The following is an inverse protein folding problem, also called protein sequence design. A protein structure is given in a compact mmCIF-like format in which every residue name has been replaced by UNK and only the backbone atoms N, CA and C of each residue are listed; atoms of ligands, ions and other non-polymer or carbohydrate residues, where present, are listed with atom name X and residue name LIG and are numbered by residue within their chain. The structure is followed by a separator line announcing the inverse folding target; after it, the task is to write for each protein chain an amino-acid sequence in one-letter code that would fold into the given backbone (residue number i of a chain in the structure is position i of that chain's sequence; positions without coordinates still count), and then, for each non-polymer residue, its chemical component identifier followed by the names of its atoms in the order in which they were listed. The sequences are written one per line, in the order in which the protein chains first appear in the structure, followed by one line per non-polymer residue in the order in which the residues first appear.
data_IF_171913500451
#
_entry.id   IF_171913500451
#
_cell.length_a   1.000
_cell.length_b   1.000
_cell.length_c   1.000
_cell.angle_alpha   90.00
_cell.angle_beta   90.00
_cell.angle_gamma   90.00
#
_symmetry.space_group_name_H-M   'P 1'
#
loop_
_entity.id
_entity.type
_entity.pdbx_description
1 polymer ?
#
# COMPACT_ATOMS: atom_id res chain seq x y z
N UNK A 1 -27.01 1.95 -41.23
CA UNK A 1 -27.28 2.48 -40.18
C UNK A 1 -26.56 2.52 -38.87
N UNK A 2 -25.33 3.16 -39.52
CA UNK A 2 -24.18 3.23 -38.50
C UNK A 2 -24.16 3.75 -37.28
N UNK A 3 -25.08 5.47 -37.79
CA UNK A 3 -25.30 6.28 -36.48
C UNK A 3 -26.40 5.80 -35.23
N UNK A 4 -26.55 4.54 -35.32
CA UNK A 4 -27.29 3.92 -33.68
C UNK A 4 -26.57 2.40 -33.30
N UNK A 5 -25.75 2.07 -33.98
CA UNK A 5 -24.45 1.63 -33.45
C UNK A 5 -23.14 2.33 -32.85
N UNK A 6 -22.89 3.55 -33.07
CA UNK A 6 -22.08 4.66 -32.62
C UNK A 6 -22.82 5.57 -31.74
N UNK A 7 -24.12 5.34 -31.05
CA UNK A 7 -24.44 6.08 -29.93
C UNK A 7 -24.05 5.01 -28.36
N UNK A 8 -23.68 6.15 -27.28
CA UNK A 8 -23.17 5.30 -26.32
C UNK A 8 -23.83 5.95 -25.24
N UNK A 9 -24.47 4.99 -24.89
CA UNK A 9 -25.25 5.36 -23.57
C UNK A 9 -24.20 4.68 -22.03
N UNK A 10 -23.93 6.07 -21.57
CA UNK A 10 -22.60 5.50 -20.24
C UNK A 10 -24.38 5.81 -19.10
N UNK A 11 -23.76 4.65 -18.59
CA UNK A 11 -25.29 4.85 -17.19
C UNK A 11 -24.30 6.04 -15.79
N UNK A 12 -24.95 6.61 -15.32
CA UNK A 12 -24.40 7.57 -14.43
C UNK A 12 -23.62 7.07 -13.27
N UNK A 13 -23.51 5.74 -13.23
CA UNK A 13 -22.66 4.89 -11.74
C UNK A 13 -21.32 5.23 -12.58
N UNK A 14 -21.27 5.57 -14.04
CA UNK A 14 -19.32 5.91 -14.78
C UNK A 14 -18.85 7.01 -14.08
N UNK A 15 -19.87 8.12 -13.69
CA UNK A 15 -19.27 9.10 -13.30
C UNK A 15 -19.27 9.70 -12.21
N UNK A 16 -19.87 8.55 -11.13
CA UNK A 16 -19.93 8.82 -9.86
C UNK A 16 -19.02 7.94 -8.64
N UNK A 17 -17.76 8.34 -9.07
CA UNK A 17 -16.33 7.46 -8.67
C UNK A 17 -15.70 8.26 -7.95
N UNK A 18 -14.95 7.86 -6.83
CA UNK A 18 -14.25 9.31 -6.14
C UNK A 18 -13.11 9.72 -7.00
N UNK A 19 -12.51 10.74 -6.95
CA UNK A 19 -11.33 10.89 -7.64
C UNK A 19 -10.48 10.21 -7.23
N UNK A 20 -9.60 9.93 -8.15
CA UNK A 20 -8.41 9.20 -8.00
C UNK A 20 -7.13 10.32 -7.91
N UNK A 21 -6.33 9.67 -6.48
CA UNK A 21 -5.47 10.08 -5.39
C UNK A 21 -4.35 9.67 -6.13
N UNK A 22 -3.12 10.24 -6.64
CA UNK A 22 -2.04 9.85 -6.44
C UNK A 22 -0.80 10.26 -5.53
N UNK A 23 0.09 9.57 -4.94
CA UNK A 23 1.29 9.85 -3.95
C UNK A 23 2.54 10.30 -4.78
N UNK A 24 2.91 11.75 -4.29
CA UNK A 24 4.10 12.52 -5.31
C UNK A 24 5.27 11.92 -4.06
N UNK A 25 6.18 11.01 -4.93
CA UNK A 25 7.55 10.39 -4.29
C UNK A 25 8.01 11.93 -3.58
N UNK A 26 9.26 11.79 -2.74
CA UNK A 26 10.13 12.87 -2.33
C UNK A 26 11.15 13.24 -3.42
N UNK A 27 11.68 14.21 -3.63
CA UNK A 27 12.46 14.46 -5.15
C UNK A 27 14.00 13.89 -5.15
N UNK A 28 14.59 13.42 -3.83
CA UNK A 28 15.42 12.00 -3.79
C UNK A 28 15.87 10.40 -4.43
N UNK A 29 14.21 10.68 -4.88
CA UNK A 29 13.93 8.54 -5.69
C UNK A 29 13.32 9.77 -7.14
N UNK A 30 12.48 10.85 -7.26
CA UNK A 30 12.50 10.97 -8.27
C UNK A 30 10.62 12.05 -8.19
N UNK A 31 10.64 12.57 -9.35
CA UNK A 31 9.61 13.72 -9.55
C UNK A 31 8.30 13.04 -10.09
N UNK A 32 7.67 11.59 -9.52
CA UNK A 32 6.79 10.68 -10.03
C UNK A 32 5.52 11.01 -9.33
N UNK A 33 4.01 11.28 -9.96
CA UNK A 33 2.84 11.05 -9.61
C UNK A 33 2.51 9.46 -9.98
N UNK A 34 2.68 8.57 -8.81
CA UNK A 34 2.26 7.15 -8.49
C UNK A 34 1.02 6.48 -8.13
N UNK A 35 0.53 5.68 -8.23
CA UNK A 35 -0.58 5.04 -7.45
C UNK A 35 -0.31 3.66 -6.61
N UNK A 36 0.79 3.09 -7.19
CA UNK A 36 1.01 1.44 -6.77
C UNK A 36 2.25 1.38 -7.33
N UNK A 37 2.86 1.52 -5.55
CA UNK A 37 4.17 1.67 -4.77
C UNK A 37 4.90 0.50 -4.21
N UNK A 38 5.86 -0.20 -4.55
CA UNK A 38 6.21 -1.00 -3.52
C UNK A 38 7.62 -0.36 -3.34
N UNK A 39 7.77 -0.39 -1.80
CA UNK A 39 9.02 -0.19 -1.13
C UNK A 39 9.43 -1.23 -0.64
N UNK A 40 11.23 -1.86 -1.70
CA UNK A 40 12.12 -2.98 -0.50
C UNK A 40 13.41 -2.09 -0.17
N UNK A 41 12.64 -2.64 1.18
CA UNK A 41 13.34 -2.16 2.87
C UNK A 41 14.33 -3.37 2.83
N UNK A 42 15.26 -3.29 3.80
CA UNK A 42 16.30 -3.67 4.27
C UNK A 42 16.25 -4.09 5.57
N UNK A 43 15.33 -3.46 6.29
CA UNK A 43 15.81 -3.57 7.83
C UNK A 43 14.16 -3.12 8.81
N UNK A 44 13.76 -3.35 9.64
CA UNK A 44 12.59 -3.39 10.39
C UNK A 44 12.29 -2.29 11.14
N UNK A 45 13.76 -1.42 11.45
CA UNK A 45 13.39 -0.08 12.06
C UNK A 45 12.93 1.13 10.89
N UNK A 46 12.03 2.04 11.40
CA UNK A 46 11.85 3.04 10.61
C UNK A 46 12.53 4.16 10.43
N UNK A 47 13.03 4.34 9.29
CA UNK A 47 14.26 4.95 8.37
C UNK A 47 14.03 6.28 8.10
N UNK A 48 14.75 7.40 8.04
CA UNK A 48 14.76 8.41 7.15
C UNK A 48 14.02 8.29 6.09
N UNK A 49 14.53 7.77 5.42
CA UNK A 49 13.51 7.54 3.78
C UNK A 49 12.19 7.21 3.98
N UNK A 50 11.94 6.35 4.58
CA UNK A 50 10.33 5.60 5.29
C UNK A 50 9.74 6.99 5.83
N UNK A 51 10.47 8.21 6.96
CA UNK A 51 9.86 9.46 7.47
C UNK A 51 9.87 10.73 5.94
N UNK A 52 10.54 10.24 5.33
CA UNK A 52 10.44 11.74 4.40
C UNK A 52 8.99 10.82 3.33
N UNK A 53 9.24 9.82 2.50
CA UNK A 53 8.16 9.17 2.23
C UNK A 53 6.59 9.54 3.20
N UNK A 54 6.39 8.91 4.35
CA UNK A 54 5.32 9.58 5.12
C UNK A 54 5.10 11.20 4.96
N UNK A 55 6.37 11.49 5.50
CA UNK A 55 5.62 13.20 4.67
C UNK A 55 4.86 13.61 3.88
N UNK A 56 5.20 12.85 2.65
CA UNK A 56 4.99 13.26 1.49
C UNK A 56 3.14 12.89 1.06
N UNK A 57 2.93 11.40 2.11
CA UNK A 57 1.86 10.93 2.15
C UNK A 57 0.90 11.65 2.65
N UNK A 58 1.23 12.14 4.30
CA UNK A 58 0.24 13.55 4.53
C UNK A 58 0.29 14.62 4.32
N UNK A 59 1.20 15.40 3.48
CA UNK A 59 1.41 16.76 2.46
C UNK A 59 0.22 16.52 1.17
N UNK A 60 0.38 14.94 1.14
CA UNK A 60 -0.51 14.64 -0.50
C UNK A 60 -1.94 14.54 0.16
N UNK A 61 -2.39 14.20 1.72
CA UNK A 61 -3.45 13.47 1.73
C UNK A 61 -4.04 15.27 2.63
N UNK A 62 -3.45 15.88 3.42
CA UNK A 62 -3.83 16.70 4.54
C UNK A 62 -4.76 17.90 3.98
N UNK A 63 -4.93 17.93 2.95
CA UNK A 63 -5.30 19.78 2.26
C UNK A 63 -6.87 19.42 1.77
N UNK A 64 -7.09 18.34 1.72
CA UNK A 64 -8.79 17.88 0.93
C UNK A 64 -10.03 17.16 1.80
N UNK A 65 -9.21 17.08 3.10
CA UNK A 65 -10.53 16.24 4.22
C UNK A 65 -10.39 15.09 3.69
N UNK A 66 -9.22 14.24 3.57
CA UNK A 66 -8.92 12.92 3.12
C UNK A 66 -8.25 12.57 4.52
N UNK A 67 -7.98 11.23 4.30
CA UNK A 67 -7.62 10.55 5.27
C UNK A 67 -6.40 9.09 5.33
N UNK A 68 -5.02 8.72 5.45
CA UNK A 68 -4.74 7.43 5.44
C UNK A 68 -4.85 6.62 6.03
N UNK A 69 -4.99 5.41 5.64
CA UNK A 69 -5.19 4.24 6.43
C UNK A 69 -3.45 3.61 6.33
N UNK A 70 -3.06 2.86 7.61
CA UNK A 70 -2.02 2.69 8.08
C UNK A 70 -2.09 1.45 8.65
N UNK A 71 -1.81 -0.06 7.42
CA UNK A 71 -1.99 -1.33 8.44
C UNK A 71 -0.27 -1.82 8.60
N UNK A 72 -0.20 -1.86 10.24
CA UNK A 72 0.82 -1.86 10.50
C UNK A 72 1.14 -3.01 11.39
N UNK A 73 1.96 -4.13 10.54
CA UNK A 73 2.26 -5.96 10.92
C UNK A 73 3.27 -5.69 11.62
N UNK A 74 4.38 -5.02 11.68
CA UNK A 74 5.44 -4.50 12.24
C UNK A 74 5.19 -4.03 13.60
N UNK A 75 4.06 -3.42 13.54
CA UNK A 75 4.26 -2.27 14.90
C UNK A 75 4.70 -1.01 14.92
N UNK A 76 5.27 -0.38 14.18
CA UNK A 76 6.25 0.13 14.42
C UNK A 76 5.98 1.78 13.72
N UNK A 77 5.16 2.13 13.41
CA UNK A 77 4.20 3.22 12.80
C UNK A 77 3.91 4.44 13.79
N UNK A 78 3.23 3.73 14.87
CA UNK A 78 2.86 4.34 15.92
C UNK A 78 2.95 5.33 16.65
N UNK A 79 4.59 5.70 16.96
CA UNK A 79 5.13 7.32 17.36
C UNK A 79 5.34 7.86 16.37
N UNK A 80 5.33 7.79 15.36
CA UNK A 80 5.15 8.23 13.79
C UNK A 80 4.50 9.24 13.43
N UNK A 81 3.27 8.11 13.72
CA UNK A 81 1.76 8.34 13.26
C UNK A 81 1.11 9.70 14.71
N UNK A 82 1.61 9.14 15.87
CA UNK A 82 1.33 10.23 16.79
C UNK A 82 1.73 11.89 16.94
N UNK A 83 3.26 11.68 16.26
CA UNK A 83 3.66 12.74 16.13
C UNK A 83 2.72 13.92 14.89
N UNK A 84 2.06 12.94 13.96
CA UNK A 84 1.45 13.50 12.42
C UNK A 84 0.12 13.77 13.21
N UNK A 85 -0.45 14.98 13.50
CA UNK A 85 -1.79 15.46 14.54
C UNK A 85 -2.68 15.43 13.37
N UNK A 86 -2.61 15.05 12.33
CA UNK A 86 -3.87 15.15 11.24
C UNK A 86 -4.22 13.77 10.19
N UNK A 87 -5.08 13.62 10.28
CA UNK A 87 -5.82 12.45 8.83
C UNK A 87 -5.23 10.69 8.74
N UNK A 88 -5.10 10.17 10.00
CA UNK A 88 -4.85 8.80 9.87
C UNK A 88 -6.07 7.84 10.68
N UNK A 89 -5.94 6.64 10.07
CA UNK A 89 -6.92 5.36 10.54
C UNK A 89 -5.42 4.41 10.70
N UNK A 90 -5.27 3.75 11.55
CA UNK A 90 -4.01 3.21 12.45
C UNK A 90 -4.13 2.11 12.45
N UNK A 91 -4.04 0.75 11.84
CA UNK A 91 -4.78 -0.40 12.32
C UNK A 91 -3.35 -1.64 12.66
N UNK A 92 -3.46 -2.24 13.72
CA UNK A 92 -2.43 -2.95 14.35
C UNK A 92 -3.58 -3.88 15.04
N UNK A 93 -3.27 -4.62 14.97
CA UNK A 93 -4.16 -6.19 15.26
C UNK A 93 -3.14 -7.34 15.02
N UNK A 94 -3.50 -8.41 16.10
CA UNK A 94 -3.01 -9.83 15.53
C UNK A 94 -3.92 -9.87 14.43
N UNK A 95 -4.92 -9.45 14.33
CA UNK A 95 -6.07 -10.44 12.73
C UNK A 95 -5.73 -9.69 11.72
N UNK A 96 -4.65 -8.83 11.95
CA UNK A 96 -3.64 -8.70 10.21
C UNK A 96 -2.53 -9.25 10.03
N UNK A 97 -2.07 -9.68 11.09
CA UNK A 97 -0.61 -10.60 10.89
C UNK A 97 -0.58 -12.01 10.07
N UNK A 98 -1.70 -12.16 9.39
CA UNK A 98 -1.56 -12.94 8.58
C UNK A 98 -2.61 -12.96 7.65
N UNK A 99 -2.17 -13.20 6.07
CA UNK A 99 -2.81 -12.60 4.60
C UNK A 99 -4.17 -12.88 4.90
N UNK A 100 -5.02 -14.16 5.40
CA UNK A 100 -6.29 -14.38 5.10
C UNK A 100 -6.71 -13.26 5.86
N UNK A 101 -6.42 -12.89 7.29
CA UNK A 101 -6.72 -11.55 7.78
C UNK A 101 -6.58 -10.44 7.59
N UNK A 102 -5.43 -10.22 6.98
CA UNK A 102 -5.66 -8.71 5.66
C UNK A 102 -6.26 -8.65 5.12
N UNK A 103 -6.71 -9.95 4.07
CA UNK A 103 -7.75 -9.98 2.66
C UNK A 103 -8.87 -9.68 3.66
N UNK A 104 -9.06 -10.14 4.49
CA UNK A 104 -10.70 -9.83 5.25
C UNK A 104 -10.68 -8.94 5.51
N UNK A 105 -9.73 -8.25 6.30
CA UNK A 105 -10.10 -6.71 6.60
C UNK A 105 -10.14 -6.01 5.18
N UNK A 106 -9.13 -5.77 4.15
CA UNK A 106 -9.84 -5.20 2.70
C UNK A 106 -10.99 -5.35 2.21
N UNK A 107 -11.41 -6.52 2.28
CA UNK A 107 -12.58 -6.74 1.46
C UNK A 107 -13.81 -6.33 2.16
N UNK A 108 -13.73 -6.26 3.98
CA UNK A 108 -14.35 -5.51 4.96
C UNK A 108 -14.40 -3.94 4.15
N UNK A 109 -13.56 -3.19 3.87
CA UNK A 109 -13.16 -2.08 4.08
C UNK A 109 -13.62 -1.51 2.75
N UNK A 110 -13.90 -2.50 1.27
CA UNK A 110 -13.93 -2.83 0.21
C UNK A 110 -15.83 -2.41 0.49
N UNK A 111 -16.86 -3.54 1.75
CA UNK A 111 -17.63 -3.38 1.28
C UNK A 111 -18.84 -2.57 2.12
N UNK A 112 -17.89 -2.20 3.57
CA UNK A 112 -18.58 -1.63 4.72
C UNK A 112 -16.97 -0.54 4.77
N UNK A 113 -16.56 0.38 4.89
CA UNK A 113 -15.45 1.38 5.36
C UNK A 113 -15.93 1.57 6.67
N UNK A 114 -17.19 1.71 7.09
CA UNK A 114 -17.28 2.28 8.63
C UNK A 114 -16.91 1.42 9.20
N UNK A 115 -17.31 0.40 9.11
CA UNK A 115 -17.18 -0.86 9.85
C UNK A 115 -15.79 -1.25 10.33
N UNK A 116 -14.82 -1.22 8.95
CA UNK A 116 -13.71 -1.85 8.61
C UNK A 116 -13.16 -0.48 9.61
N UNK A 117 -13.07 0.65 9.29
CA UNK A 117 -12.34 2.03 10.49
C UNK A 117 -12.60 1.64 11.76
N UNK A 118 -13.52 1.21 12.30
CA UNK A 118 -14.02 0.69 13.51
C UNK A 118 -13.19 0.25 14.36
N UNK A 119 -12.52 -0.40 13.18
CA UNK A 119 -11.68 -1.55 13.88
C UNK A 119 -9.96 -1.46 14.28
N UNK A 120 -9.82 0.10 13.88
CA UNK A 120 -8.67 0.81 13.66
C UNK A 120 -8.32 1.30 15.06
N UNK A 121 -7.13 0.99 15.35
CA UNK A 121 -7.01 1.66 17.02
C UNK A 121 -6.96 3.20 16.84
N UNK A 122 -6.10 3.65 16.05
CA UNK A 122 -6.53 5.62 15.95
C UNK A 122 -7.55 5.62 14.61
N UNK A 123 -8.40 6.22 14.93
CA UNK A 123 -9.51 6.73 14.25
C UNK A 123 -9.34 8.40 13.47
N UNK A 124 -9.39 8.61 12.62
CA UNK A 124 -9.44 9.79 11.95
C UNK A 124 -11.24 10.01 11.87
N UNK A 125 -12.26 11.27 11.29
CA UNK A 125 -12.86 11.18 11.29
C UNK A 125 -13.93 10.32 10.16
N UNK A 126 -14.87 9.57 10.06
CA UNK A 126 -15.11 8.66 9.45
C UNK A 126 -16.23 9.23 8.06
N UNK A 127 -16.38 10.33 7.76
CA UNK A 127 -16.55 11.25 7.03
C UNK A 127 -16.02 11.67 5.61
N UNK A 128 -14.11 11.24 6.34
CA UNK A 128 -12.94 11.40 5.10
C UNK A 128 -13.14 10.98 4.33
N UNK A 129 -12.51 11.20 2.48
CA UNK A 129 -12.22 10.18 1.95
C UNK A 129 -11.13 9.55 2.04
N UNK A 130 -10.72 7.88 1.87
CA UNK A 130 -9.34 7.33 1.98
C UNK A 130 -8.43 7.51 1.08
N UNK A 131 -7.71 8.17 1.33
CA UNK A 131 -6.84 8.96 0.28
C UNK A 131 -5.52 7.96 -0.18
N UNK A 132 -5.04 7.58 0.65
CA UNK A 132 -3.84 6.62 0.57
C UNK A 132 -4.23 5.44 2.01
N UNK A 133 -3.64 4.03 0.92
CA UNK A 133 -3.21 2.96 2.22
C UNK A 133 -2.14 2.54 1.87
N UNK A 134 -1.54 2.39 3.58
CA UNK A 134 0.02 2.05 3.84
C UNK A 134 -0.06 0.51 4.08
N UNK A 135 0.67 -0.75 3.45
CA UNK A 135 0.75 -1.91 4.23
C UNK A 135 2.42 -2.21 4.36
N UNK A 136 2.57 -2.13 5.72
CA UNK A 136 4.05 -2.73 5.92
C UNK A 136 3.86 -3.47 7.43
N UNK A 137 4.64 -5.05 6.95
CA UNK A 137 5.46 -5.58 6.16
C UNK A 137 4.59 -6.71 5.55
N UNK A 138 4.59 -6.91 4.07
CA UNK A 138 4.29 -7.39 3.45
C UNK A 138 5.41 -8.82 3.38
N UNK A 139 6.26 -8.83 3.82
CA UNK A 139 7.30 -10.19 4.18
C UNK A 139 6.94 -10.92 4.85
N UNK A 140 6.55 -10.23 6.26
CA UNK A 140 5.97 -11.87 7.36
C UNK A 140 5.08 -12.10 6.91
N UNK A 141 4.06 -12.26 5.60
CA UNK A 141 2.50 -12.92 5.25
C UNK A 141 3.31 -13.89 4.43
N UNK A 142 4.01 -14.99 4.78
CA UNK A 142 4.58 -15.97 4.10
C UNK A 142 3.11 -16.55 3.64
N UNK A 143 3.12 -16.72 2.48
CA UNK A 143 2.13 -17.53 1.75
C UNK A 143 2.18 -17.82 0.53
N UNK A 144 1.63 -18.74 -0.65
CA UNK A 144 1.06 -19.08 -1.97
C UNK A 144 1.38 -17.91 -2.73
N UNK A 145 2.11 -18.77 -3.97
CA UNK A 145 1.29 -17.41 -4.88
C UNK A 145 0.01 -16.73 -5.00
N UNK A 146 -1.22 -17.91 -4.73
CA UNK A 146 -2.57 -17.43 -5.33
C UNK A 146 -2.94 -16.43 -4.13
N UNK A 147 -2.67 -16.29 -2.98
CA UNK A 147 -2.78 -15.40 -2.11
C UNK A 147 -2.84 -13.97 -2.34
N UNK A 148 -1.04 -13.95 -2.90
CA UNK A 148 -0.60 -12.54 -3.55
C UNK A 148 -1.92 -11.38 -4.87
N UNK A 149 -2.28 -12.95 -5.76
CA UNK A 149 -3.27 -12.67 -6.65
C UNK A 149 -4.00 -12.00 -6.24
N UNK A 150 -4.40 -12.78 -5.40
CA UNK A 150 -5.69 -12.27 -4.81
C UNK A 150 -5.89 -10.31 -3.76
N UNK A 151 -4.90 -10.45 -3.28
CA UNK A 151 -4.11 -9.26 -2.28
C UNK A 151 -4.78 -7.78 -3.38
N UNK A 152 -3.53 -8.38 -4.72
CA UNK A 152 -3.61 -7.28 -5.85
C UNK A 152 -4.78 -7.00 -6.26
N UNK A 153 -5.56 -7.75 -6.33
CA UNK A 153 -7.36 -7.87 -7.02
C UNK A 153 -7.91 -6.97 -5.97
N UNK A 154 -7.92 -6.99 -4.75
CA UNK A 154 -8.56 -6.43 -3.70
C UNK A 154 -8.13 -4.93 -3.80
N UNK A 155 -6.64 -4.96 -3.61
CA UNK A 155 -6.04 -3.57 -3.79
C UNK A 155 -6.33 -2.58 -4.83
N UNK A 156 -6.52 -3.29 -6.59
CA UNK A 156 -7.10 -2.95 -7.28
C UNK A 156 -8.61 -2.22 -7.54
N UNK A 157 -9.26 -2.96 -6.88
CA UNK A 157 -10.91 -2.86 -6.41
C UNK A 157 -11.08 -1.63 -5.66
N UNK A 158 -10.22 -1.76 -4.26
CA UNK A 158 -10.52 -0.68 -3.35
C UNK A 158 -9.51 0.37 -3.76
N UNK A 159 -8.93 0.81 -4.73
CA UNK A 159 -8.46 2.00 -5.68
C UNK A 159 -9.92 2.34 -6.92
N UNK A 160 -10.19 1.39 -7.17
CA UNK A 160 -11.11 1.78 -8.14
C UNK A 160 -12.32 2.21 -7.38
N UNK A 161 -13.05 2.01 -6.43
CA UNK A 161 -14.06 2.63 -5.52
C UNK A 161 -13.71 3.74 -5.03
N UNK A 162 -12.56 3.70 -4.23
CA UNK A 162 -12.55 4.91 -3.34
C UNK A 162 -11.25 6.20 -4.00
N UNK A 163 -10.52 5.89 -5.07
CA UNK A 163 -9.67 6.96 -5.61
C UNK A 163 -7.90 6.35 -4.90
N UNK A 164 -7.96 5.90 -3.97
CA UNK A 164 -6.35 5.81 -2.90
C UNK A 164 -5.53 5.53 -3.89
N UNK A 165 -4.76 5.77 -3.18
CA UNK A 165 -3.08 5.42 -3.50
C UNK A 165 -2.96 4.37 -2.52
N UNK A 166 -1.67 3.30 -3.53
CA UNK A 166 -1.51 2.35 -2.17
C UNK A 166 0.31 1.75 -2.31
N UNK A 167 0.48 1.98 -0.74
CA UNK A 167 2.13 1.88 -0.54
C UNK A 167 2.26 0.71 -0.04
N UNK A 168 2.96 -0.34 -0.76
CA UNK A 168 3.67 -1.71 0.46
C UNK A 168 4.72 -1.88 0.59
N UNK A 169 4.89 -2.08 1.55
CA UNK A 169 6.78 -2.30 2.02
C UNK A 169 6.96 -3.68 1.95
N UNK A 170 7.98 -4.32 1.84
CA UNK A 170 8.43 -5.35 1.66
C UNK A 170 9.77 -5.52 2.00
N UNK A 171 10.68 -6.90 2.40
CA UNK A 171 12.09 -6.93 2.66
C UNK A 171 12.79 -7.25 1.06
N UNK A 172 13.99 -7.20 0.93
CA UNK A 172 14.48 -7.26 0.57
C UNK A 172 15.01 -9.56 0.15
N UNK A 173 15.46 -9.92 -0.88
CA UNK A 173 16.24 -11.12 -0.70
C UNK A 173 17.09 -11.77 0.68
N UNK A 174 17.34 -10.90 1.12
CA UNK A 174 18.39 -11.11 2.74
C UNK A 174 17.31 -11.30 3.53
N UNK A 175 15.93 -11.50 3.70
CA UNK A 175 15.12 -11.45 4.83
C UNK A 175 15.04 -12.89 4.26
N UNK A 176 14.68 -13.37 3.05
CA UNK A 176 14.16 -14.84 2.93
C UNK A 176 14.91 -16.08 2.18
N UNK A 177 16.50 -15.32 2.99
CA UNK A 177 17.37 -16.53 3.01
C UNK A 177 17.62 -17.14 4.10
N UNK A 178 16.60 -16.63 4.92
CA UNK A 178 16.72 -16.87 6.59
C UNK A 178 18.03 -16.96 7.37
N UNK A 179 17.76 -17.60 8.65
CA UNK A 179 19.07 -17.02 9.54
C UNK A 179 20.19 -18.64 8.73
N UNK A 180 21.16 -17.81 8.70
CA UNK A 180 22.71 -18.52 8.23
C UNK A 180 22.60 -19.73 6.53
N UNK A 181 21.12 -18.88 5.75
CA UNK A 181 21.13 -19.12 4.66
C UNK A 181 20.04 -20.46 4.52
N UNK A 182 19.26 -20.96 5.84
CA UNK A 182 18.78 -21.99 5.99
C UNK A 182 18.00 -22.00 4.90
N UNK A 183 16.90 -21.15 4.60
CA UNK A 183 15.85 -21.38 3.51
C UNK A 183 16.35 -20.35 2.18
N UNK A 184 17.77 -20.30 1.61
CA UNK A 184 18.32 -19.62 0.63
C UNK A 184 18.06 -20.67 -0.56
N UNK A 185 17.52 -20.35 -1.39
CA UNK A 185 17.44 -20.91 -3.01
C UNK A 185 18.55 -20.05 -3.86
N UNK A 186 19.24 -21.21 -4.79
CA UNK A 186 20.31 -20.78 -5.80
C UNK A 186 19.76 -20.19 -6.98
N UNK A 187 18.68 -20.15 -7.24
CA UNK A 187 18.30 -20.11 -8.53
C UNK A 187 17.49 -18.18 -8.16
N UNK A 188 18.39 -17.30 -8.59
CA UNK A 188 18.42 -16.07 -8.05
C UNK A 188 18.66 -15.01 -9.23
N UNK A 189 18.04 -15.14 -10.08
CA UNK A 189 17.70 -14.22 -11.59
C UNK A 189 17.15 -13.07 -11.45
N UNK A 190 17.77 -11.97 -11.00
CA UNK A 190 17.46 -10.59 -10.69
C UNK A 190 16.37 -10.21 -10.17
N UNK A 191 15.77 -11.13 -9.56
CA UNK A 191 14.50 -10.43 -8.22
C UNK A 191 15.53 -10.08 -7.43
N UNK A 192 14.59 -8.88 -6.85
CA UNK A 192 14.97 -8.12 -5.66
C UNK A 192 14.28 -8.47 -4.66
N UNK A 193 13.15 -9.22 -4.49
CA UNK A 193 12.20 -9.78 -3.16
C UNK A 193 11.86 -11.11 -3.79
N UNK A 194 11.32 -11.34 -2.61
CA UNK A 194 10.30 -12.77 -3.10
C UNK A 194 9.28 -12.45 -3.18
N UNK A 195 8.88 -11.89 -3.31
CA UNK A 195 7.42 -11.05 -3.91
C UNK A 195 7.10 -11.88 -5.60
N UNK A 196 6.20 -12.24 -5.33
CA UNK A 196 5.57 -12.83 -7.18
C UNK A 196 5.52 -12.11 -8.10
N UNK A 197 5.74 -12.34 -9.18
CA UNK A 197 6.47 -11.25 -10.40
C UNK A 197 5.08 -11.19 -10.90
N UNK A 198 3.67 -11.59 -10.14
CA UNK A 198 2.35 -11.40 -10.84
C UNK A 198 2.20 -10.37 -9.96
N UNK A 199 2.56 -10.21 -8.85
CA UNK A 199 1.92 -9.15 -8.06
C UNK A 199 2.87 -7.75 -8.13
N UNK A 200 4.38 -7.70 -8.44
CA UNK A 200 5.26 -6.76 -8.67
C UNK A 200 4.83 -6.24 -10.17
N UNK A 201 4.43 -6.82 -11.25
CA UNK A 201 4.37 -6.08 -12.61
C UNK A 201 3.31 -5.28 -12.19
N UNK A 202 2.51 -5.33 -11.31
CA UNK A 202 1.33 -4.62 -10.91
C UNK A 202 1.35 -3.32 -10.09
N UNK A 203 2.76 -2.82 -9.74
CA UNK A 203 3.30 -1.90 -9.56
C UNK A 203 3.05 -0.71 -10.23
N UNK A 204 3.26 0.04 -10.09
CA UNK A 204 3.72 1.46 -10.84
C UNK A 204 5.21 1.78 -11.09
N UNK A 205 5.46 1.68 -9.76
CA UNK A 205 7.00 1.89 -9.41
C UNK A 205 7.72 1.16 -8.18
N UNK A 206 8.23 0.47 -8.46
CA UNK A 206 9.31 -0.43 -7.60
C UNK A 206 10.43 0.61 -6.75
N UNK A 207 10.64 1.15 -5.69
CA UNK A 207 11.66 1.71 -4.44
C UNK A 207 12.56 0.52 -3.95
N UNK A 208 14.01 0.47 -4.70
CA UNK A 208 14.70 -0.34 -3.85
C UNK A 208 15.72 0.68 -2.82
N UNK A 209 15.46 0.71 -1.39
CA UNK A 209 16.29 1.36 -0.56
C UNK A 209 17.73 0.96 -0.72
N UNK A 210 18.69 1.66 -0.79
CA UNK A 210 20.24 1.51 -0.65
C UNK A 210 20.86 1.63 0.44
N UNK A 211 20.16 3.07 1.02
CA UNK A 211 20.98 3.24 2.51
C UNK A 211 19.51 4.28 3.50
N UNK A 212 20.35 4.00 4.51
CA UNK A 212 18.84 4.67 5.46
C UNK A 212 18.39 6.03 4.71
N UNK A 213 18.68 6.92 3.95
CA UNK A 213 18.85 7.79 3.26
C UNK A 213 18.33 7.99 2.27
N UNK A 214 18.71 7.08 1.31
CA UNK A 214 18.79 6.99 -0.26
C UNK A 214 18.02 5.91 -0.61
N UNK A 215 17.24 6.02 -2.19
CA UNK A 215 16.81 4.94 -2.82
C UNK A 215 16.90 5.46 -4.39
N UNK A 216 16.53 4.21 -5.00
CA UNK A 216 16.69 4.53 -6.32
C UNK A 216 15.10 3.19 -6.92
N UNK A 217 14.77 3.62 -7.93
CA UNK A 217 13.64 3.09 -8.85
C UNK A 217 14.19 2.34 -10.05
N UNK A 218 13.12 1.07 -9.70
CA UNK A 218 13.78 -0.74 -10.39
C UNK A 218 13.00 -0.27 -11.26
#
# INVERSE_FOLDING_TARGET
MDVLAHCRVYPLSNFYRAAPQSLTLPRSIGSHCVSFIHLIEHNFKFTPLKRQIWEQCIKCSVNDGSSVLVIDIVSEWREVIQESSQGVHYMNSASICNMEGLQNFLMQLQASPVEALQRCLFRDRLNKQISGIIIDNLSYLAHDLSSYSVLIKILKQLRQTYGCWILTIGYGLEYYDGIENSTSTPNRTGALTKLPTSYTNEMDLIILRETSDQARIV
#
